data_IF_263187865017
#
_entry.id   IF_263187865017
#
_cell.length_a   1.000
_cell.length_b   1.000
_cell.length_c   1.000
_cell.angle_alpha   90.00
_cell.angle_beta   90.00
_cell.angle_gamma   90.00
#
_symmetry.space_group_name_H-M   'P 1'
#
loop_
_entity.id
_entity.type
_entity.pdbx_description
1 polymer ?
#
# COMPACT_ATOMS: atom_id res chain seq x y z
N UNK A 1 -44.37 23.87 -14.09
CA UNK A 1 -45.11 23.58 -12.81
C UNK A 1 -45.07 22.16 -13.11
N UNK A 2 -45.03 22.46 -11.52
CA UNK A 2 -44.71 21.06 -11.14
C UNK A 2 -43.58 19.90 -11.19
N UNK A 3 -42.55 20.02 -10.01
CA UNK A 3 -41.50 19.16 -9.26
C UNK A 3 -40.44 19.39 -8.52
N UNK A 4 -41.34 20.30 -7.68
CA UNK A 4 -41.26 20.81 -6.42
C UNK A 4 -42.23 19.94 -5.36
N UNK A 5 -41.85 18.26 -5.01
CA UNK A 5 -42.46 18.13 -3.73
C UNK A 5 -41.99 16.71 -3.57
N UNK A 6 -40.76 16.06 -2.94
CA UNK A 6 -40.74 15.04 -2.63
C UNK A 6 -39.41 15.17 -1.70
N UNK A 7 -39.15 16.12 -0.76
CA UNK A 7 -37.74 16.17 0.35
C UNK A 7 -38.78 16.32 1.64
N UNK A 8 -40.11 16.04 1.77
CA UNK A 8 -40.59 16.54 3.28
C UNK A 8 -40.95 15.24 3.70
N UNK A 9 -40.88 14.31 3.63
CA UNK A 9 -40.94 13.11 4.64
C UNK A 9 -40.35 11.99 4.38
N UNK A 10 -38.97 12.21 4.62
CA UNK A 10 -37.67 11.64 5.53
C UNK A 10 -37.61 12.48 7.24
N UNK A 11 -37.52 11.48 8.14
CA UNK A 11 -37.49 11.56 9.36
C UNK A 11 -35.85 11.72 9.84
N UNK A 12 -35.28 11.94 10.64
CA UNK A 12 -33.92 12.62 11.56
C UNK A 12 -33.41 11.21 11.51
N UNK A 13 -32.45 10.92 9.86
CA UNK A 13 -31.62 9.88 9.81
C UNK A 13 -30.93 9.78 8.65
N UNK A 14 -31.13 10.86 7.91
CA UNK A 14 -30.32 10.79 6.88
C UNK A 14 -29.43 11.69 6.33
N UNK A 15 -28.73 11.80 7.97
CA UNK A 15 -27.40 12.60 7.49
C UNK A 15 -26.58 10.94 7.85
N UNK A 16 -25.75 11.33 6.60
CA UNK A 16 -24.43 10.38 6.56
C UNK A 16 -23.99 11.02 7.44
N UNK A 17 -22.64 10.77 7.66
CA UNK A 17 -21.51 10.77 8.62
C UNK A 17 -21.31 12.66 8.12
N UNK A 18 -21.27 13.42 8.80
CA UNK A 18 -20.54 14.75 8.48
C UNK A 18 -19.57 14.68 8.64
N UNK A 19 -18.62 14.49 7.70
CA UNK A 19 -17.12 14.89 7.40
C UNK A 19 -16.74 16.33 8.06
N UNK A 20 -16.01 16.15 8.93
CA UNK A 20 -15.38 17.58 8.92
C UNK A 20 -14.68 18.56 8.09
N UNK A 21 -15.25 19.49 8.27
CA UNK A 21 -14.47 21.04 7.45
C UNK A 21 -13.34 20.38 6.74
N UNK A 22 -13.19 19.85 5.19
CA UNK A 22 -12.51 20.34 4.60
C UNK A 22 -11.16 21.18 5.44
N UNK A 23 -9.73 20.92 5.62
CA UNK A 23 -8.85 21.81 6.20
C UNK A 23 -8.68 22.85 5.22
N UNK A 24 -8.70 24.16 5.60
CA UNK A 24 -7.86 25.21 4.85
C UNK A 24 -6.65 25.61 5.03
N UNK A 25 -5.79 25.23 3.70
CA UNK A 25 -4.54 25.55 3.80
C UNK A 25 -4.05 26.72 4.54
N UNK A 26 -4.76 27.60 4.30
CA UNK A 26 -4.44 28.91 4.57
C UNK A 26 -4.48 29.41 5.67
N UNK A 27 -5.20 28.53 6.45
CA UNK A 27 -5.39 29.46 7.50
C UNK A 27 -4.34 28.52 8.71
N UNK A 28 -3.39 27.22 8.00
CA UNK A 28 -2.39 27.11 9.09
C UNK A 28 -2.73 26.72 10.58
N UNK A 29 -3.87 26.30 10.78
CA UNK A 29 -4.67 26.33 12.57
C UNK A 29 -4.27 25.32 13.26
N UNK A 30 -4.26 23.62 12.57
CA UNK A 30 -3.97 22.90 13.16
C UNK A 30 -2.18 22.25 13.34
N UNK A 31 -1.25 22.26 12.22
CA UNK A 31 0.59 22.33 12.58
C UNK A 31 0.25 21.22 11.71
N UNK A 32 -0.65 20.58 11.26
CA UNK A 32 -0.34 19.29 10.80
C UNK A 32 0.78 19.37 9.81
N UNK A 33 1.54 18.01 9.78
CA UNK A 33 2.40 17.92 8.52
C UNK A 33 2.27 16.55 7.66
N UNK A 34 2.04 16.01 6.59
CA UNK A 34 1.46 15.11 5.85
C UNK A 34 2.60 14.63 5.28
N UNK A 35 3.33 13.54 5.64
CA UNK A 35 4.38 13.23 4.53
C UNK A 35 5.54 14.11 4.36
N UNK A 36 5.83 14.77 5.53
CA UNK A 36 7.12 15.62 5.15
C UNK A 36 6.55 17.12 4.77
N UNK A 37 5.26 17.32 4.38
CA UNK A 37 4.91 18.75 3.60
C UNK A 37 3.15 18.44 4.10
N UNK A 38 2.55 20.29 4.57
CA UNK A 38 1.69 20.48 5.05
C UNK A 38 0.92 20.87 3.64
N UNK A 39 1.06 21.18 2.62
CA UNK A 39 0.55 20.72 1.44
C UNK A 39 0.17 19.10 0.95
N UNK A 40 0.65 18.28 1.45
CA UNK A 40 0.16 16.82 1.36
C UNK A 40 -1.41 16.73 2.00
N UNK A 41 -0.88 16.78 3.35
CA UNK A 41 -2.43 17.04 4.05
C UNK A 41 -3.95 17.67 3.00
N UNK A 42 -3.50 18.08 2.05
CA UNK A 42 -5.03 18.68 1.26
C UNK A 42 -5.16 17.51 -0.16
N UNK A 43 -4.03 16.45 -0.31
CA UNK A 43 -4.69 15.85 -1.36
C UNK A 43 -4.89 14.32 -0.63
N UNK A 44 -5.97 13.81 -1.69
CA UNK A 44 -6.55 13.09 -1.62
C UNK A 44 -6.12 11.57 -1.62
N UNK A 45 -6.00 10.34 -1.08
CA UNK A 45 -5.45 8.93 -0.62
C UNK A 45 -4.91 8.72 -1.97
N UNK A 46 -6.05 8.60 -3.11
CA UNK A 46 -6.07 8.17 -4.17
C UNK A 46 -5.27 9.00 -5.48
N UNK A 47 -4.91 10.31 -4.83
CA UNK A 47 -3.92 11.05 -5.60
C UNK A 47 -2.55 11.90 -4.76
N UNK A 48 -1.85 10.88 -4.20
CA UNK A 48 -0.80 10.79 -3.59
C UNK A 48 -0.07 9.49 -3.93
N UNK A 49 1.23 9.87 -4.36
CA UNK A 49 2.38 8.56 -4.68
C UNK A 49 2.92 8.32 -3.49
N UNK A 50 2.45 6.42 -3.01
CA UNK A 50 3.63 6.13 -2.16
C UNK A 50 4.58 5.53 -2.25
N UNK A 51 5.82 5.07 -2.00
CA UNK A 51 6.54 3.95 -2.25
C UNK A 51 6.04 3.04 -1.36
N UNK A 52 6.83 1.91 -2.13
CA UNK A 52 5.88 0.50 -1.94
C UNK A 52 6.84 -0.28 -1.44
N UNK A 53 7.21 -1.41 -0.81
CA UNK A 53 8.35 -2.57 -1.27
C UNK A 53 7.57 -3.86 -1.13
N UNK A 54 7.48 -4.76 -2.08
CA UNK A 54 7.05 -6.12 -2.63
C UNK A 54 7.83 -7.29 -1.65
N UNK A 55 7.19 -7.48 -0.67
CA UNK A 55 7.21 -8.67 0.24
C UNK A 55 7.99 -7.64 1.37
N UNK A 56 8.17 -6.82 1.71
CA UNK A 56 8.34 -6.18 2.88
C UNK A 56 9.29 -6.66 3.97
N UNK A 57 8.25 -8.19 4.28
CA UNK A 57 9.15 -8.85 5.20
C UNK A 57 10.26 -9.91 5.05
N UNK A 58 10.75 -9.96 3.61
CA UNK A 58 11.62 -10.92 3.33
C UNK A 58 12.80 -10.13 3.24
N UNK A 59 13.48 -10.15 4.43
CA UNK A 59 15.04 -9.21 4.42
C UNK A 59 15.87 -10.31 5.03
N UNK A 60 17.47 -9.84 4.85
CA UNK A 60 18.58 -10.67 5.10
C UNK A 60 18.08 -10.01 6.55
N UNK A 61 17.61 -8.61 7.03
CA UNK A 61 17.85 -8.93 8.92
C UNK A 61 17.22 -8.93 9.66
N UNK A 62 15.79 -10.04 8.83
CA UNK A 62 14.80 -10.73 9.58
C UNK A 62 15.04 -12.17 9.03
N UNK A 63 16.32 -12.38 8.77
CA UNK A 63 16.66 -13.86 8.65
C UNK A 63 16.25 -14.58 7.46
N UNK A 64 15.69 -14.20 6.27
CA UNK A 64 14.97 -14.27 5.11
C UNK A 64 16.54 -14.80 4.29
N UNK A 65 16.70 -16.06 4.40
CA UNK A 65 17.68 -16.37 3.05
C UNK A 65 17.35 -16.64 1.57
N UNK A 66 16.20 -17.47 1.61
CA UNK A 66 15.49 -17.91 0.21
C UNK A 66 14.33 -16.86 0.23
N UNK A 67 14.40 -16.28 -1.38
CA UNK A 67 13.42 -15.65 -2.12
C UNK A 67 13.42 -13.97 -0.72
N UNK A 68 14.59 -13.74 -0.46
CA UNK A 68 14.47 -12.30 -0.29
C UNK A 68 14.66 -11.10 -1.05
N UNK A 69 13.57 -10.28 -1.08
CA UNK A 69 13.48 -9.02 -1.61
C UNK A 69 14.35 -7.78 -1.48
N UNK A 70 14.57 -8.10 0.71
CA UNK A 70 14.90 -6.60 0.66
C UNK A 70 16.38 -6.85 1.45
N UNK A 71 17.49 -6.06 1.89
CA UNK A 71 18.53 -5.85 2.83
C UNK A 71 17.81 -5.42 4.27
N UNK A 72 17.28 -5.09 3.78
CA UNK A 72 16.86 -4.32 5.55
C UNK A 72 15.70 -4.40 5.70
N UNK A 73 15.18 -4.61 7.42
CA UNK A 73 13.85 -5.08 7.90
C UNK A 73 13.20 -3.42 7.72
N UNK A 74 11.89 -3.73 8.61
CA UNK A 74 10.88 -2.19 8.42
C UNK A 74 10.96 -1.40 9.35
N UNK A 75 12.25 -1.17 10.35
CA UNK A 75 12.47 0.18 10.83
C UNK A 75 13.48 0.83 9.90
N UNK A 76 14.36 0.11 8.80
CA UNK A 76 15.28 1.14 8.03
C UNK A 76 14.09 1.55 6.92
N UNK A 77 13.42 0.36 6.03
CA UNK A 77 12.11 0.55 5.48
C UNK A 77 11.56 2.27 5.79
N UNK A 78 11.04 1.67 6.75
CA UNK A 78 10.44 3.56 7.27
C UNK A 78 11.39 4.77 7.02
N UNK A 79 12.86 4.59 8.45
CA UNK A 79 13.75 5.37 8.30
C UNK A 79 13.69 5.81 6.80
N UNK A 80 14.02 5.15 5.45
CA UNK A 80 14.07 5.57 4.11
C UNK A 80 12.73 6.17 3.61
N UNK A 81 11.46 6.35 4.38
CA UNK A 81 10.14 6.77 3.52
C UNK A 81 9.15 5.81 3.18
N UNK A 82 9.72 4.53 3.03
CA UNK A 82 8.66 3.20 2.79
C UNK A 82 7.49 3.50 3.57
N UNK A 83 6.02 3.69 3.06
CA UNK A 83 4.71 3.89 3.44
C UNK A 83 3.59 2.90 3.35
N UNK A 84 4.23 2.19 1.82
CA UNK A 84 3.11 1.27 1.80
C UNK A 84 3.88 -0.29 2.15
N UNK A 85 3.40 -1.31 2.20
CA UNK A 85 3.84 -2.92 1.96
C UNK A 85 3.46 -4.03 2.03
N UNK A 86 3.96 -4.97 0.38
CA UNK A 86 2.88 -6.27 0.58
C UNK A 86 4.11 -7.13 1.39
N UNK A 87 2.84 -7.84 1.49
CA UNK A 87 3.05 -8.72 2.81
C UNK A 87 2.19 -9.79 2.47
N UNK A 88 2.81 -11.36 2.84
CA UNK A 88 2.28 -12.94 2.28
C UNK A 88 2.06 -12.95 3.69
N UNK A 89 0.75 -13.58 4.22
CA UNK A 89 -0.11 -13.79 5.69
C UNK A 89 -0.16 -15.21 5.60
N UNK A 90 0.51 -15.91 6.29
CA UNK A 90 0.53 -17.55 6.42
C UNK A 90 0.06 -18.09 7.64
N UNK A 91 -0.66 -19.18 7.94
CA UNK A 91 -0.33 -20.13 9.42
C UNK A 91 1.52 -20.39 8.93
N UNK A 92 2.19 -20.72 10.50
CA UNK A 92 3.23 -21.45 10.40
C UNK A 92 3.33 -23.12 9.87
N UNK A 93 2.29 -23.54 10.34
CA UNK A 93 2.39 -24.83 9.41
C UNK A 93 0.94 -24.90 8.62
N UNK A 94 1.07 -26.00 7.95
CA UNK A 94 -0.63 -26.54 7.22
C UNK A 94 -1.66 -27.03 8.15
N UNK A 95 -0.93 -27.86 9.12
CA UNK A 95 -2.30 -28.47 10.31
C UNK A 95 -2.27 -27.28 11.46
N UNK A 96 -1.35 -26.51 12.08
CA UNK A 96 -1.44 -25.73 12.96
C UNK A 96 -1.74 -24.22 12.84
N UNK A 97 -3.04 -24.20 12.73
CA UNK A 97 -3.90 -22.93 12.25
C UNK A 97 -4.62 -21.86 13.14
N UNK A 98 -3.78 -21.88 14.40
CA UNK A 98 -4.01 -21.56 15.63
C UNK A 98 -3.84 -19.69 15.09
N UNK A 99 -4.62 -18.82 15.91
CA UNK A 99 -4.66 -17.56 15.40
C UNK A 99 -3.00 -16.68 15.84
N UNK A 100 -2.45 -17.54 17.06
CA UNK A 100 -1.30 -16.83 17.44
C UNK A 100 0.55 -17.10 16.13
N UNK A 101 -0.34 -18.31 15.01
CA UNK A 101 0.78 -18.42 14.43
C UNK A 101 0.48 -17.94 13.18
N UNK A 102 -0.06 -16.73 13.16
CA UNK A 102 0.12 -16.21 11.72
C UNK A 102 1.74 -15.70 11.73
N UNK A 103 2.22 -15.82 10.22
CA UNK A 103 3.59 -15.04 9.47
C UNK A 103 3.40 -15.21 8.90
N UNK A 104 4.34 -13.73 8.31
CA UNK A 104 4.65 -14.00 6.78
C UNK A 104 5.87 -14.62 6.13
N UNK A 105 5.86 -15.15 5.27
CA UNK A 105 6.21 -16.16 4.74
C UNK A 105 5.73 -16.04 2.87
N UNK A 106 6.99 -15.59 2.30
CA UNK A 106 6.65 -16.14 0.68
C UNK A 106 6.53 -17.48 -0.18
N UNK A 107 5.33 -17.51 -0.69
CA UNK A 107 4.73 -18.59 -1.69
C UNK A 107 3.48 -18.91 -1.47
N UNK A 108 3.05 -19.28 -2.27
CA UNK A 108 1.85 -20.31 -2.63
C UNK A 108 1.73 -21.34 -1.59
N UNK A 109 0.77 -21.62 -0.45
CA UNK A 109 0.83 -22.93 -0.40
C UNK A 109 0.62 -24.01 -0.94
N UNK A 110 -0.24 -23.93 -1.95
CA UNK A 110 -1.07 -25.16 -2.87
C UNK A 110 -0.09 -25.17 -4.04
N UNK A 111 0.57 -24.32 -4.53
CA UNK A 111 1.87 -24.55 -6.18
C UNK A 111 2.93 -24.84 -5.10
N UNK A 112 3.29 -25.16 -4.26
CA UNK A 112 4.62 -24.96 -3.31
C UNK A 112 4.83 -26.87 -2.68
N UNK A 113 5.37 -27.44 -2.96
CA UNK A 113 5.75 -29.60 -2.03
C UNK A 113 5.90 -29.02 -0.83
N UNK A 114 6.34 -28.17 -0.28
CA UNK A 114 6.82 -27.71 0.90
C UNK A 114 5.83 -26.07 1.46
N UNK A 115 5.39 -26.44 2.70
CA UNK A 115 4.56 -24.76 3.50
C UNK A 115 5.96 -23.49 3.19
N UNK A 116 5.51 -22.55 2.64
CA UNK A 116 6.06 -21.65 2.46
C UNK A 116 7.34 -21.52 3.50
N UNK A 117 6.43 -21.27 4.54
CA UNK A 117 7.02 -20.67 6.03
C UNK A 117 8.51 -21.62 6.56
N UNK A 118 8.22 -23.04 6.05
CA UNK A 118 9.58 -23.91 6.38
C UNK A 118 10.87 -23.70 5.74
N UNK A 119 10.82 -22.22 4.61
CA UNK A 119 12.34 -22.12 4.19
C UNK A 119 12.78 -20.79 5.14
N UNK A 120 11.67 -20.34 5.59
CA UNK A 120 11.62 -18.57 5.93
C UNK A 120 10.65 -18.30 6.74
N UNK A 121 10.60 -17.14 7.88
CA UNK A 121 9.30 -17.35 8.49
C UNK A 121 9.77 -15.87 9.46
N UNK A 122 8.64 -14.97 9.26
CA UNK A 122 8.92 -13.53 10.42
C UNK A 122 7.26 -13.32 10.71
N UNK A 123 7.29 -12.85 12.06
CA UNK A 123 6.58 -13.07 13.16
C UNK A 123 5.46 -12.26 12.96
N UNK A 124 4.46 -11.86 12.46
CA UNK A 124 3.11 -11.00 11.82
C UNK A 124 3.12 -10.16 13.04
N UNK A 125 2.88 -10.75 14.67
CA UNK A 125 2.40 -9.90 15.33
C UNK A 125 3.46 -8.80 16.31
N UNK A 126 5.15 -9.52 16.02
CA UNK A 126 6.05 -8.87 16.50
C UNK A 126 6.01 -7.49 15.38
N UNK A 127 6.31 -7.81 13.82
CA UNK A 127 6.63 -6.74 12.82
C UNK A 127 4.86 -6.00 12.79
N UNK A 128 3.97 -5.74 13.14
CA UNK A 128 2.93 -5.02 13.24
C UNK A 128 3.17 -4.27 14.30
N UNK A 129 3.42 -4.77 15.65
CA UNK A 129 3.56 -4.07 16.92
C UNK A 129 4.91 -3.21 16.65
N UNK A 130 5.81 -3.26 15.82
CA UNK A 130 6.74 -2.46 15.72
C UNK A 130 6.36 -1.67 14.36
N UNK A 131 5.43 -1.45 13.42
CA UNK A 131 4.89 -0.95 12.67
C UNK A 131 3.99 0.22 13.26
N UNK A 132 2.93 -0.47 14.14
CA UNK A 132 2.28 0.41 15.26
C UNK A 132 3.16 1.69 15.89
N UNK A 133 4.38 1.13 16.39
CA UNK A 133 4.98 1.72 17.54
C UNK A 133 5.95 2.91 16.45
N UNK A 134 6.08 2.68 14.90
CA UNK A 134 6.80 3.63 14.05
C UNK A 134 5.76 4.81 13.73
N UNK A 135 4.53 4.11 13.57
CA UNK A 135 3.53 5.41 13.32
C UNK A 135 2.80 5.89 14.64
N UNK A 136 3.07 5.09 15.69
CA UNK A 136 2.77 6.21 17.11
C UNK A 136 3.77 7.34 17.28
N UNK A 137 5.31 7.30 16.58
CA UNK A 137 5.92 7.86 16.67
C UNK A 137 6.56 8.94 15.52
N UNK A 138 5.31 9.04 14.35
CA UNK A 138 5.22 9.71 13.49
C UNK A 138 3.71 10.72 13.44
N UNK A 139 3.73 11.60 13.14
CA UNK A 139 2.96 13.00 12.89
C UNK A 139 2.05 13.01 11.76
N UNK A 140 1.18 12.56 10.81
CA UNK A 140 1.32 12.66 9.87
C UNK A 140 1.50 11.51 8.32
N UNK A 141 1.66 10.17 8.81
CA UNK A 141 2.02 9.24 7.66
C UNK A 141 0.48 8.75 7.31
N UNK A 142 -0.09 8.21 6.46
CA UNK A 142 -0.72 7.41 6.29
C UNK A 142 -0.05 6.28 5.44
N UNK A 143 -0.18 5.01 5.97
CA UNK A 143 0.48 3.90 5.63
C UNK A 143 -0.60 2.83 4.64
N UNK A 144 -0.42 2.07 4.02
CA UNK A 144 -0.86 0.71 3.44
C UNK A 144 -0.37 -0.36 3.36
N UNK A 145 -1.43 -1.54 3.60
CA UNK A 145 -0.98 -2.76 3.51
C UNK A 145 -1.17 -3.57 2.52
N UNK A 146 -0.52 -4.49 1.46
CA UNK A 146 -1.31 -5.17 0.90
C UNK A 146 -1.23 -6.72 1.02
N UNK A 147 -2.32 -7.58 1.50
CA UNK A 147 -2.05 -8.79 2.44
C UNK A 147 -2.03 -9.95 0.83
N UNK A 148 -0.77 -10.69 0.59
CA UNK A 148 -1.38 -11.92 -0.66
C UNK A 148 -1.69 -12.89 1.00
N UNK A 149 -3.17 -13.11 1.25
CA UNK A 149 -3.91 -13.50 2.47
C UNK A 149 -4.14 -15.27 2.22
N UNK A 150 -3.49 -15.83 2.72
CA UNK A 150 -3.96 -17.14 2.82
C UNK A 150 -4.61 -17.82 4.35
N UNK A 151 -4.64 -16.75 5.52
CA UNK A 151 -5.37 -17.18 6.78
C UNK A 151 -6.79 -16.56 6.98
N UNK A 152 -8.05 -17.00 7.45
CA UNK A 152 -9.09 -16.43 7.08
C UNK A 152 -9.05 -15.08 8.41
N UNK A 153 -9.78 -14.19 7.85
CA UNK A 153 -10.11 -13.03 8.54
C UNK A 153 -10.83 -12.53 9.35
N UNK A 154 -10.73 -13.73 10.46
CA UNK A 154 -11.14 -13.49 11.65
C UNK A 154 -9.80 -13.97 12.47
N UNK A 155 -8.89 -14.24 11.27
CA UNK A 155 -7.40 -14.82 12.53
C UNK A 155 -6.63 -12.94 12.39
N UNK A 156 -7.11 -12.67 11.14
CA UNK A 156 -6.21 -11.36 10.85
C UNK A 156 -6.81 -9.78 11.72
N UNK A 157 -8.39 -10.21 12.06
CA UNK A 157 -8.94 -9.15 12.99
C UNK A 157 -8.73 -9.38 14.34
N UNK A 158 -8.14 -10.50 14.88
CA UNK A 158 -7.61 -10.82 16.29
C UNK A 158 -5.54 -10.40 16.10
N UNK A 159 -5.67 -10.94 14.84
CA UNK A 159 -4.46 -10.09 15.26
C UNK A 159 -3.88 -8.70 14.81
N UNK A 160 -5.00 -7.93 14.20
CA UNK A 160 -5.11 -6.36 14.02
C UNK A 160 -5.21 -5.89 15.10
N UNK A 161 -6.05 -6.21 16.06
CA UNK A 161 -7.22 -5.83 16.92
C UNK A 161 -5.80 -6.05 18.15
N UNK A 162 -5.07 -7.29 18.40
CA UNK A 162 -4.08 -7.17 19.55
C UNK A 162 -2.85 -6.64 19.25
N UNK A 163 -2.36 -5.94 18.30
CA UNK A 163 -1.84 -5.40 17.82
C UNK A 163 -1.71 -3.73 18.11
N UNK A 164 -3.13 -3.16 18.23
CA UNK A 164 -3.59 -2.05 18.25
C UNK A 164 -3.47 -1.36 16.83
N UNK A 165 -3.82 -2.32 15.81
CA UNK A 165 -3.60 -1.59 14.58
C UNK A 165 -4.79 -1.88 13.60
N UNK A 166 -6.08 -2.77 14.63
CA UNK A 166 -7.80 -2.11 13.91
C UNK A 166 -8.23 -1.10 14.14
N UNK A 167 -8.16 -0.29 15.38
CA UNK A 167 -8.62 1.14 15.72
C UNK A 167 -7.94 2.02 14.27
N UNK A 168 -7.21 1.81 13.89
CA UNK A 168 -6.25 2.75 13.00
C UNK A 168 -7.03 2.58 11.46
N UNK A 169 -7.61 1.75 11.18
CA UNK A 169 -7.60 1.38 10.05
C UNK A 169 -9.28 1.83 9.17
N UNK A 170 -8.73 2.94 7.96
CA UNK A 170 -10.16 3.57 7.34
C UNK A 170 -10.69 2.45 6.75
N UNK A 171 -11.64 2.21 6.82
CA UNK A 171 -12.81 1.47 6.12
C UNK A 171 -13.48 2.73 4.82
N UNK A 172 -13.10 2.12 3.43
CA UNK A 172 -13.30 2.47 2.08
C UNK A 172 -14.59 1.52 1.74
N UNK A 173 -15.62 2.49 1.46
CA UNK A 173 -16.53 2.01 0.40
C UNK A 173 -16.51 1.97 -1.22
N UNK A 174 -16.30 0.88 -2.06
CA UNK A 174 -16.43 1.43 -3.19
C UNK A 174 -17.06 2.33 -4.47
N UNK A 175 -16.57 3.09 -5.12
CA UNK A 175 -17.13 4.35 -5.66
C UNK A 175 -17.43 5.78 -4.88
N UNK A 176 -16.61 5.34 -3.71
CA UNK A 176 -17.11 6.37 -2.95
C UNK A 176 -15.72 7.40 -2.98
N UNK A 177 -15.70 8.77 -3.03
CA UNK A 177 -14.62 9.14 -2.80
C UNK A 177 -13.67 8.78 -1.82
N UNK A 178 -12.00 8.80 -2.12
CA UNK A 178 -11.26 9.03 -1.13
C UNK A 178 -10.92 10.20 -0.29
N UNK A 179 -10.81 10.04 1.34
CA UNK A 179 -10.85 11.37 1.76
C UNK A 179 -9.27 11.91 2.08
N UNK A 180 -9.15 13.14 2.01
CA UNK A 180 -7.36 13.72 1.79
C UNK A 180 -6.97 12.97 2.76
N UNK A 181 -5.38 13.35 3.17
CA UNK A 181 -4.66 12.31 3.87
C UNK A 181 -4.83 13.00 5.08
N UNK A 182 -4.99 14.32 5.38
CA UNK A 182 -5.19 15.13 6.38
C UNK A 182 -6.04 15.05 6.93
N UNK A 183 -7.62 14.69 6.52
CA UNK A 183 -8.76 13.98 7.24
C UNK A 183 -8.07 12.71 7.76
N UNK A 184 -7.03 11.70 6.86
CA UNK A 184 -7.08 10.19 7.45
C UNK A 184 -6.39 10.17 8.97
N UNK A 185 -5.33 11.41 8.46
CA UNK A 185 -3.85 11.36 10.31
C UNK A 185 -5.02 12.08 11.40
N UNK A 186 -5.97 12.88 11.27
CA UNK A 186 -7.15 13.87 11.94
C UNK A 186 -7.64 12.81 13.01
N UNK A 187 -8.45 12.33 12.41
CA UNK A 187 -9.49 11.16 12.28
C UNK A 187 -8.86 10.06 13.35
N UNK A 188 -7.26 9.23 13.50
CA UNK A 188 -6.54 8.70 13.42
C UNK A 188 -6.61 7.34 12.79
N UNK A 189 -8.02 7.33 11.28
CA UNK A 189 -7.84 6.27 10.53
C UNK A 189 -6.75 6.30 9.38
N UNK A 190 -5.49 6.05 9.59
CA UNK A 190 -4.26 6.21 8.86
C UNK A 190 -4.04 5.22 8.35
N UNK A 191 -4.32 4.24 8.24
CA UNK A 191 -4.40 3.06 7.68
C UNK A 191 -4.98 2.19 6.49
N UNK A 192 -4.59 2.08 5.48
CA UNK A 192 -5.29 1.40 4.78
C UNK A 192 -5.19 -0.12 4.43
N UNK A 193 -5.86 -1.17 4.50
CA UNK A 193 -5.59 -2.66 4.51
C UNK A 193 -6.22 -3.25 3.45
N UNK A 194 -5.28 -3.85 2.05
CA UNK A 194 -5.72 -4.61 1.38
C UNK A 194 -6.08 -5.91 1.64
N UNK A 195 -6.64 -6.71 0.60
CA UNK A 195 -6.45 -8.35 0.74
C UNK A 195 -6.78 -8.74 -0.51
N UNK A 196 -5.63 -9.28 -1.34
CA UNK A 196 -5.86 -9.91 -2.76
C UNK A 196 -6.69 -11.37 -2.87
N UNK A 197 -7.10 -12.12 -1.88
CA UNK A 197 -7.31 -13.49 -1.60
C UNK A 197 -8.14 -13.69 -0.65
N UNK A 198 -9.15 -14.32 -0.79
CA UNK A 198 -10.29 -14.99 0.39
C UNK A 198 -11.12 -13.77 0.79
N UNK A 199 -11.66 -12.70 -0.32
CA UNK A 199 -12.61 -11.84 0.37
C UNK A 199 -13.90 -12.17 1.06
N UNK A 200 -13.68 -11.18 2.44
CA UNK A 200 -15.35 -11.71 3.27
C UNK A 200 -15.83 -10.47 3.57
N UNK A 201 -17.15 -10.00 3.24
CA UNK A 201 -17.95 -9.04 3.54
C UNK A 201 -18.35 -8.57 5.01
N UNK A 202 -17.50 -9.95 5.78
CA UNK A 202 -17.90 -9.92 7.02
C UNK A 202 -16.49 -8.82 7.98
N UNK A 203 -15.78 -8.76 7.02
CA UNK A 203 -14.52 -7.80 7.50
C UNK A 203 -14.37 -6.53 6.30
N UNK A 204 -15.44 -5.80 6.33
CA UNK A 204 -15.53 -4.29 6.06
C UNK A 204 -13.81 -3.48 5.50
N UNK A 205 -13.48 -3.88 7.00
CA UNK A 205 -11.91 -3.04 7.17
C UNK A 205 -10.77 -3.60 5.79
N UNK A 206 -10.78 -5.04 5.44
CA UNK A 206 -9.71 -5.55 4.87
C UNK A 206 -10.62 -5.16 3.27
N UNK A 207 -10.14 -4.31 2.73
CA UNK A 207 -10.58 -3.82 1.40
C UNK A 207 -10.03 -5.20 0.46
N UNK A 208 -11.28 -5.74 -0.34
CA UNK A 208 -11.09 -6.92 -1.67
C UNK A 208 -10.09 -5.92 -2.65
N UNK A 209 -8.70 -6.63 -2.88
CA UNK A 209 -7.84 -5.43 -3.29
C UNK A 209 -8.07 -4.77 -4.75
N UNK A 210 -8.76 -6.19 -5.59
CA UNK A 210 -8.83 -5.85 -7.19
C UNK A 210 -10.51 -5.39 -7.52
N UNK A 211 -11.77 -5.01 -6.37
CA UNK A 211 -12.00 -4.40 -6.16
C UNK A 211 -11.96 -2.28 -6.04
N UNK A 212 -11.32 -2.33 -4.81
CA UNK A 212 -10.93 -1.00 -4.70
C UNK A 212 -9.43 -0.46 -5.42
N UNK A 213 -8.71 -1.34 -5.90
CA UNK A 213 -7.60 -0.92 -6.79
C UNK A 213 -7.28 -1.37 -8.15
N UNK A 214 -6.54 -1.98 -8.62
CA UNK A 214 -5.62 -2.92 -10.17
C UNK A 214 -4.01 -2.56 -9.66
N UNK A 215 -3.70 -3.26 -10.74
CA UNK A 215 -2.09 -3.55 -11.21
C UNK A 215 -1.41 -3.51 -12.18
N UNK A 216 -0.27 -2.96 -12.13
CA UNK A 216 0.21 -3.46 -13.53
C UNK A 216 1.13 -4.71 -13.32
N UNK A 217 1.45 -5.76 -14.47
CA UNK A 217 1.48 -6.81 -14.83
C UNK A 217 3.19 -7.02 -13.90
N UNK A 218 3.18 -8.48 -13.29
CA UNK A 218 4.47 -8.56 -12.61
C UNK A 218 5.31 -9.83 -13.24
N UNK A 219 6.51 -10.39 -12.78
CA UNK A 219 7.17 -11.54 -12.97
C UNK A 219 7.70 -11.46 -14.50
N UNK A 220 7.79 -10.23 -15.04
CA UNK A 220 9.02 -9.69 -16.09
C UNK A 220 10.22 -9.92 -15.98
N UNK A 221 10.57 -10.37 -16.91
CA UNK A 221 12.14 -10.56 -17.08
C UNK A 221 12.97 -10.15 -17.49
N UNK A 222 12.52 -9.14 -18.55
CA UNK A 222 13.22 -7.95 -19.21
C UNK A 222 12.38 -6.85 -19.13
N UNK A 223 13.20 -5.58 -18.57
CA UNK A 223 12.63 -4.18 -18.67
C UNK A 223 11.96 -3.38 -20.05
N UNK A 224 12.40 -4.38 -20.86
CA UNK A 224 11.51 -3.84 -22.05
C UNK A 224 9.86 -4.54 -22.39
N UNK A 225 9.91 -5.64 -21.12
CA UNK A 225 8.49 -6.33 -21.05
C UNK A 225 7.37 -5.57 -20.20
N UNK A 226 8.33 -4.48 -19.08
CA UNK A 226 7.17 -3.81 -18.15
C UNK A 226 6.08 -2.82 -19.02
N UNK A 227 4.97 -3.36 -18.81
CA UNK A 227 3.82 -2.53 -19.48
C UNK A 227 3.16 -1.36 -18.36
N UNK A 228 2.61 -0.65 -18.58
CA UNK A 228 1.06 -0.02 -18.22
C UNK A 228 0.30 -0.61 -18.27
N UNK A 229 -0.26 -1.81 -18.81
CA UNK A 229 -1.85 -2.61 -18.75
C UNK A 229 -2.13 -2.68 -17.63
N UNK A 230 -3.53 -3.09 -17.67
CA UNK A 230 -3.83 -3.66 -16.48
C UNK A 230 -3.65 -5.16 -16.08
N UNK A 231 -2.80 -5.77 -14.86
CA UNK A 231 -2.23 -7.01 -14.75
C UNK A 231 -3.67 -7.86 -13.83
N UNK A 232 -4.04 -7.19 -12.73
CA UNK A 232 -4.99 -7.47 -11.50
C UNK A 232 -6.06 -6.60 -11.81
N UNK A 233 -7.29 -6.86 -10.81
CA UNK A 233 -8.44 -5.74 -11.34
C UNK A 233 -9.11 -5.53 -12.41
N UNK A 234 -10.17 -4.70 -12.63
CA UNK A 234 -10.80 -4.29 -13.64
C UNK A 234 -10.43 -2.67 -14.14
N UNK A 235 -8.60 -2.43 -14.09
CA UNK A 235 -8.39 -0.88 -14.58
C UNK A 235 -9.42 0.44 -14.59
N UNK A 236 -10.40 0.66 -13.89
CA UNK A 236 -10.88 1.56 -13.56
C UNK A 236 -10.89 2.07 -11.72
N UNK A 237 -10.38 1.67 -11.30
CA UNK A 237 -9.88 2.59 -9.69
C UNK A 237 -9.21 3.41 -10.10
N UNK A 238 -9.29 4.66 -9.34
CA UNK A 238 -8.28 5.63 -9.08
C UNK A 238 -6.89 5.20 -8.23
N UNK A 239 -6.85 4.21 -7.80
CA UNK A 239 -6.15 3.82 -6.46
C UNK A 239 -5.39 2.32 -7.53
N UNK A 240 -4.02 2.51 -7.45
CA UNK A 240 -3.43 1.42 -8.44
C UNK A 240 -1.46 1.62 -8.59
N UNK A 241 -1.36 0.07 -8.58
CA UNK A 241 0.29 -0.59 -8.15
C UNK A 241 1.36 -0.31 -9.47
N UNK A 242 2.00 0.66 -9.84
CA UNK A 242 2.96 0.13 -10.45
C UNK A 242 4.08 -0.55 -10.35
N UNK A 243 4.08 -1.68 -10.46
CA UNK A 243 5.23 -2.80 -9.98
C UNK A 243 6.23 -2.73 -10.50
N UNK A 244 6.93 -2.13 -10.16
CA UNK A 244 8.45 -2.30 -10.39
C UNK A 244 9.59 -3.16 -9.83
N UNK A 245 9.74 -4.62 -10.52
CA UNK A 245 10.66 -5.07 -10.32
C UNK A 245 10.76 -6.74 -11.68
N UNK A 246 11.88 -6.68 -11.68
CA UNK A 246 12.46 -7.91 -12.87
C UNK A 246 12.45 -9.34 -11.99
N UNK A 247 11.91 -10.66 -12.72
CA UNK A 247 12.29 -11.69 -11.83
C UNK A 247 13.33 -12.50 -12.61
N UNK A 248 14.17 -13.08 -11.88
CA UNK A 248 14.97 -14.15 -12.43
C UNK A 248 14.27 -15.18 -13.31
N UNK A 249 14.52 -15.90 -14.05
CA UNK A 249 14.12 -17.14 -14.58
C UNK A 249 13.69 -18.37 -13.23
N UNK A 250 13.81 -18.35 -12.33
CA UNK A 250 13.60 -19.37 -11.44
C UNK A 250 12.61 -18.35 -10.22
N UNK A 251 11.87 -16.75 -10.79
CA UNK A 251 10.66 -16.51 -10.05
C UNK A 251 11.65 -15.83 -9.17
N UNK A 252 12.97 -15.66 -8.97
CA UNK A 252 13.46 -14.89 -7.38
C UNK A 252 13.57 -13.38 -8.23
N UNK A 253 13.63 -12.31 -6.93
CA UNK A 253 14.02 -11.15 -7.17
C UNK A 253 15.88 -10.73 -7.57
N UNK A 254 15.53 -10.45 -8.18
CA UNK A 254 17.45 -10.18 -8.96
C UNK A 254 17.76 -9.08 -8.19
N UNK A 255 18.78 -8.53 -7.07
CA UNK A 255 19.42 -7.09 -6.66
C UNK A 255 20.13 -6.41 -7.68
N UNK A 256 20.58 -7.33 -8.76
CA UNK A 256 21.42 -6.53 -9.82
C UNK A 256 20.31 -5.78 -11.15
N UNK A 257 19.45 -6.26 -10.77
CA UNK A 257 18.36 -5.88 -12.19
C UNK A 257 17.57 -4.82 -11.37
N UNK A 258 17.23 -5.18 -10.31
CA UNK A 258 16.65 -4.02 -9.17
C UNK A 258 17.31 -2.62 -9.38
N UNK A 259 18.62 -2.61 -9.17
CA UNK A 259 19.05 -1.32 -8.80
C UNK A 259 19.24 -0.76 -10.46
N UNK A 260 18.83 -1.37 -11.50
CA UNK A 260 18.72 -1.16 -13.10
C UNK A 260 17.53 -0.09 -12.93
N UNK A 261 16.70 -1.18 -12.93
CA UNK A 261 15.06 -0.26 -12.57
C UNK A 261 14.31 0.59 -11.97
N UNK A 262 15.44 0.65 -10.74
CA UNK A 262 14.82 1.25 -9.55
C UNK A 262 15.66 2.69 -9.31
N UNK A 263 16.62 2.70 -10.33
CA UNK A 263 17.66 4.05 -10.82
C UNK A 263 16.69 5.06 -11.12
N UNK A 264 17.02 6.29 -10.29
CA UNK A 264 15.64 7.38 -10.38
C UNK A 264 15.72 7.94 -11.57
N UNK A 265 16.52 7.87 -12.65
CA UNK A 265 15.45 8.55 -14.41
C UNK A 265 15.03 7.46 -14.68
N UNK A 266 15.51 5.89 -14.37
CA UNK A 266 14.99 5.24 -15.31
C UNK A 266 13.16 4.77 -14.69
N UNK A 267 13.01 4.61 -13.10
CA UNK A 267 12.24 4.57 -12.76
C UNK A 267 10.78 5.80 -12.90
N UNK A 268 11.68 6.65 -12.75
CA UNK A 268 10.63 8.04 -12.66
C UNK A 268 10.30 8.26 -14.55
N UNK A 269 11.02 8.24 -15.29
CA UNK A 269 10.72 7.89 -16.90
C UNK A 269 9.68 7.12 -16.77
N UNK A 270 9.41 6.08 -16.53
CA UNK A 270 8.65 4.56 -16.37
C UNK A 270 7.34 5.35 -16.13
N UNK A 271 7.09 5.35 -14.71
CA UNK A 271 5.99 6.27 -13.46
C UNK A 271 5.69 7.18 -14.58
N UNK A 272 5.81 8.24 -15.17
CA UNK A 272 5.55 9.47 -15.86
C UNK A 272 5.08 8.60 -17.31
N UNK A 273 5.53 7.85 -18.16
CA UNK A 273 5.27 7.05 -18.99
C UNK A 273 3.55 6.92 -18.48
N UNK A 274 3.60 6.07 -17.67
CA UNK A 274 2.50 5.08 -17.20
C UNK A 274 1.07 6.08 -16.71
N UNK A 275 1.67 7.23 -16.24
CA UNK A 275 0.88 8.15 -15.56
C UNK A 275 0.04 8.98 -17.06
N UNK A 276 1.25 9.16 -17.45
CA UNK A 276 0.31 9.23 -19.49
C UNK A 276 -1.05 8.56 -19.67
N UNK A 277 -0.10 7.17 -19.87
CA UNK A 277 -0.96 6.17 -20.59
C UNK A 277 -2.37 5.86 -20.06
N UNK A 278 -1.95 5.87 -18.22
CA UNK A 278 -3.64 5.66 -17.67
C UNK A 278 -4.09 7.12 -17.07
N UNK A 279 -4.01 8.19 -17.48
CA UNK A 279 -4.53 9.57 -16.93
C UNK A 279 -4.21 10.18 -15.54
N UNK A 280 -4.01 8.69 -14.66
CA UNK A 280 -3.95 9.12 -13.52
C UNK A 280 -2.57 8.25 -13.04
N UNK A 281 -1.82 9.75 -11.82
CA UNK A 281 -0.58 8.80 -11.26
C UNK A 281 -0.67 7.37 -10.58
N UNK A 282 0.75 6.52 -10.36
CA UNK A 282 0.20 5.85 -9.54
C UNK A 282 0.02 6.26 -8.09
N UNK A 283 -0.94 5.36 -7.87
CA UNK A 283 -0.99 5.85 -5.79
C UNK A 283 0.08 5.14 -5.41
N UNK A 284 0.70 3.65 -5.68
CA UNK A 284 1.74 3.12 -5.35
C UNK A 284 2.98 2.64 -6.60
N UNK A 285 4.39 2.93 -5.89
CA UNK A 285 5.26 2.24 -6.75
C UNK A 285 6.37 1.02 -6.05
N UNK A 286 5.74 -0.40 -6.52
CA UNK A 286 6.44 -1.35 -5.51
C UNK A 286 7.50 -1.80 -6.32
N UNK A 287 8.73 -2.17 -5.61
CA UNK A 287 9.83 -2.14 -5.91
C UNK A 287 10.25 -3.20 -5.01
N UNK A 288 11.48 -4.72 -5.49
CA UNK A 288 12.39 -5.01 -4.72
C UNK A 288 13.77 -4.25 -4.48
N UNK A 289 14.67 -4.57 -3.63
CA UNK A 289 15.97 -3.98 -2.97
C UNK A 289 15.82 -2.69 -3.12
N UNK A 290 14.54 -2.41 -2.62
CA UNK A 290 14.40 -0.83 -2.20
C UNK A 290 15.62 -0.02 -2.28
N UNK A 291 16.37 -0.38 -1.30
CA UNK A 291 17.97 -0.02 -0.74
C UNK A 291 19.05 0.34 -1.91
N UNK A 292 18.56 -0.47 -3.00
CA UNK A 292 19.63 -0.26 -4.75
C UNK A 292 18.90 0.72 -5.72
N UNK A 293 17.85 1.40 -5.14
CA UNK A 293 17.51 2.52 -6.11
C UNK A 293 16.95 3.57 -5.11
N UNK A 294 15.92 4.90 -6.08
CA UNK A 294 15.27 5.81 -5.35
C UNK A 294 13.58 6.16 -5.62
N UNK A 295 13.36 5.20 -5.14
CA UNK A 295 11.87 4.94 -5.29
C UNK A 295 10.95 5.78 -4.47
N UNK A 296 11.88 6.05 -3.16
CA UNK A 296 11.51 7.66 -2.51
C UNK A 296 11.26 8.64 -3.20
N UNK A 297 12.82 8.94 -3.71
CA UNK A 297 13.02 10.37 -4.05
C UNK A 297 12.05 10.44 -5.33
N UNK A 298 12.14 8.93 -6.18
CA UNK A 298 10.44 9.09 -7.41
C UNK A 298 9.66 9.76 -6.81
N UNK A 299 9.15 9.05 -5.84
CA UNK A 299 7.52 9.66 -5.22
C UNK A 299 7.64 11.06 -4.59
N UNK A 300 8.59 11.50 -4.12
CA UNK A 300 8.69 12.78 -3.67
C UNK A 300 8.53 13.72 -4.80
N UNK A 301 9.19 13.27 -6.09
CA UNK A 301 9.22 14.16 -7.36
C UNK A 301 7.25 14.15 -7.76
N UNK A 302 7.14 12.79 -8.04
CA UNK A 302 5.95 13.14 -8.01
C UNK A 302 4.78 13.74 -7.19
N UNK A 303 4.62 13.45 -6.00
CA UNK A 303 4.11 14.15 -5.26
C UNK A 303 4.29 15.61 -5.44
N UNK A 304 5.22 16.52 -5.94
CA UNK A 304 5.58 17.70 -5.82
C UNK A 304 4.77 18.34 -7.14
N UNK A 305 4.20 17.00 -7.96
CA UNK A 305 3.46 17.89 -9.36
C UNK A 305 1.86 17.42 -9.23
N UNK A 306 1.04 18.72 -8.87
CA UNK A 306 -0.58 18.36 -9.28
C UNK A 306 -1.26 17.60 -10.28
N UNK A 307 -0.41 17.55 -11.28
CA UNK A 307 -1.01 16.68 -12.45
C UNK A 307 0.34 16.91 -13.61
N UNK A 308 0.23 16.05 -14.11
CA UNK A 308 1.41 16.04 -15.36
C UNK A 308 1.21 16.67 -16.74
N UNK A 309 2.36 17.51 -16.54
CA UNK A 309 2.13 19.03 -17.77
C UNK A 309 3.76 18.76 -18.48
N UNK A 310 4.17 18.00 -18.46
CA UNK A 310 5.44 17.62 -19.61
C UNK A 310 6.33 17.96 -18.73
N UNK A 311 6.63 18.57 -17.75
CA UNK A 311 7.92 19.28 -16.72
C UNK A 311 8.01 18.44 -15.76
N UNK A 312 9.20 18.01 -15.12
CA UNK A 312 9.58 17.57 -14.29
C UNK A 312 10.35 18.05 -12.98
N UNK A 313 10.05 18.49 -11.98
CA UNK A 313 10.70 18.87 -10.66
C UNK A 313 12.13 18.55 -11.07
N UNK A 314 13.43 19.58 -10.04
CA UNK A 314 14.31 19.08 -9.87
C UNK A 314 14.51 17.89 -8.93
N UNK A 315 15.35 17.08 -8.96
CA UNK A 315 15.19 15.92 -8.16
C UNK A 315 15.79 16.25 -6.83
N UNK A 316 15.14 15.79 -5.66
CA UNK A 316 15.34 16.20 -4.44
C UNK A 316 16.68 16.05 -3.84
#
# INVERSE_FOLDING_TARGET
>A
MGLMLLCSMMGPGCLGPEWPEALDPLNGSDGIVCHGMAEYCLRSYDNFTFPETHNSYATIEDDVWMAMNHYTGLQAQWEGGIRAYMLDTHHLTKEDTNVEDVRFCHGDPDSTFLHPCIYSEVDAYAWLRLLGSLMNNSSGDVVSLLLENYVPGEHLEVLFNQTGMLDRVFVHQPGHPWPSIGDMVLNGTDLVVYWDYQYDERYPWLHHAWTHSWDTPYGEQEQSEMSCRVGRGDGVQPVWHLNNWLSSVFGFADPVRAGQVNDYDTLLERALRCWEEVGDRPTFIAVDYWEDGEVTNVTITLNKMSHWSGEVPAHP
#
